data_IF_357194622895
#
_entry.id   IF_357194622895
#
_cell.length_a   1.000
_cell.length_b   1.000
_cell.length_c   1.000
_cell.angle_alpha   90.00
_cell.angle_beta   90.00
_cell.angle_gamma   90.00
#
_symmetry.space_group_name_H-M   'P 1'
#
loop_
_entity.id
_entity.type
_entity.pdbx_description
1 polymer ?
#
# COMPACT_ATOMS: atom_id res chain seq x y z
N UNK A 1 -1.06 -1.25 -4.65
CA UNK A 1 -0.78 -1.35 -5.58
C UNK A 1 1.10 -1.25 -5.65
N UNK A 2 1.72 -0.17 -5.19
CA UNK A 2 3.11 -0.11 -5.33
C UNK A 2 3.50 0.42 -3.64
N UNK A 3 4.17 -0.40 -2.93
CA UNK A 3 4.36 -0.56 -1.61
C UNK A 3 5.92 0.28 -1.66
N UNK A 4 6.03 1.21 -1.13
CA UNK A 4 7.57 1.67 -0.93
C UNK A 4 8.48 0.91 -0.32
N UNK A 5 8.30 0.17 0.69
CA UNK A 5 9.23 -0.53 1.55
C UNK A 5 8.31 -2.26 0.82
N UNK A 6 9.58 -2.97 0.10
CA UNK A 6 8.46 -4.30 -0.56
C UNK A 6 8.32 -5.32 0.29
N UNK A 7 9.86 -5.00 1.18
CA UNK A 7 10.86 -6.15 2.06
C UNK A 7 10.10 -6.03 3.28
N UNK A 8 9.20 -7.22 3.74
CA UNK A 8 8.97 -7.44 5.45
C UNK A 8 9.22 -8.66 5.59
N UNK A 9 9.80 -8.51 7.02
CA UNK A 9 10.64 -9.89 7.62
C UNK A 9 10.48 -10.61 8.70
N UNK A 10 9.76 -11.80 9.19
CA UNK A 10 10.26 -12.02 10.91
C UNK A 10 10.32 -13.45 11.00
N UNK A 11 10.52 -13.88 12.45
CA UNK A 11 11.83 -15.26 12.68
C UNK A 11 10.17 -15.81 13.74
N UNK A 12 9.74 -16.73 13.56
CA UNK A 12 9.06 -17.57 14.14
C UNK A 12 9.61 -17.70 15.67
N UNK A 13 8.98 -17.25 16.52
CA UNK A 13 8.73 -17.45 18.33
C UNK A 13 8.54 -18.94 18.80
N UNK A 14 7.48 -19.76 17.94
CA UNK A 14 7.21 -20.75 18.46
C UNK A 14 6.82 -21.42 16.98
N UNK A 15 6.48 -22.62 17.16
CA UNK A 15 6.32 -23.66 15.78
C UNK A 15 4.60 -23.07 15.68
N UNK A 16 4.44 -22.54 14.33
CA UNK A 16 2.99 -21.96 13.72
C UNK A 16 2.55 -22.53 12.30
N UNK A 17 1.49 -22.76 12.05
CA UNK A 17 0.91 -22.92 10.57
C UNK A 17 0.66 -21.83 10.46
N UNK A 18 1.16 -21.68 9.15
CA UNK A 18 0.98 -20.27 7.78
C UNK A 18 -0.09 -20.70 7.07
N UNK A 19 -1.65 -20.14 6.62
CA UNK A 19 -2.38 -20.24 6.26
C UNK A 19 -1.77 -19.73 4.66
N UNK A 20 -2.52 -20.43 3.74
CA UNK A 20 -2.52 -19.65 2.36
C UNK A 20 -3.92 -19.59 1.85
N UNK A 21 -4.45 -19.31 0.62
CA UNK A 21 -5.40 -19.68 0.15
C UNK A 21 -5.76 -21.35 -0.08
N UNK A 22 -5.13 -22.24 -0.45
CA UNK A 22 -5.26 -23.14 -0.88
C UNK A 22 -4.73 -24.36 0.06
N UNK A 23 -3.72 -23.82 0.71
CA UNK A 23 -3.03 -25.13 1.41
C UNK A 23 -2.59 -23.97 3.25
N UNK A 24 -2.30 -24.89 3.62
CA UNK A 24 -1.29 -24.46 5.06
C UNK A 24 0.15 -25.58 5.56
N UNK A 25 1.29 -24.48 5.95
CA UNK A 25 2.29 -24.77 6.01
C UNK A 25 2.92 -24.80 7.64
N UNK A 26 3.78 -25.84 7.99
CA UNK A 26 4.41 -25.87 9.17
C UNK A 26 5.63 -24.50 9.21
N UNK A 27 5.69 -23.85 9.74
CA UNK A 27 6.81 -23.12 10.21
C UNK A 27 7.40 -23.35 11.66
N UNK A 28 8.28 -23.48 11.52
CA UNK A 28 9.44 -24.26 13.08
C UNK A 28 9.62 -22.86 13.88
N UNK A 29 9.86 -22.73 15.01
CA UNK A 29 10.42 -22.09 16.04
C UNK A 29 12.14 -21.61 15.10
N UNK A 30 12.02 -20.32 15.22
CA UNK A 30 13.72 -20.16 14.87
C UNK A 30 13.69 -20.06 13.42
N UNK A 31 12.83 -20.43 12.11
CA UNK A 31 12.91 -20.27 10.77
C UNK A 31 12.64 -18.49 10.79
N UNK A 32 12.84 -18.27 9.50
CA UNK A 32 12.55 -16.96 8.90
C UNK A 32 11.51 -16.83 7.97
N UNK A 33 10.67 -15.94 7.95
CA UNK A 33 9.56 -15.74 7.56
C UNK A 33 9.72 -14.48 6.52
N UNK A 34 9.78 -14.42 5.27
CA UNK A 34 9.39 -13.14 4.20
C UNK A 34 8.60 -13.42 3.23
N UNK A 35 8.15 -11.75 3.15
CA UNK A 35 6.76 -10.93 2.58
C UNK A 35 7.19 -10.29 1.29
N UNK A 36 7.04 -10.56 0.32
CA UNK A 36 7.07 -9.45 -0.74
C UNK A 36 6.19 -9.00 -0.78
N UNK A 37 5.42 -7.57 -0.39
CA UNK A 37 4.83 -6.83 -0.37
C UNK A 37 3.84 -6.84 -1.59
N UNK A 38 4.49 -6.55 -2.90
CA UNK A 38 3.43 -6.50 -3.96
C UNK A 38 2.53 -7.56 -4.34
N UNK A 39 2.94 -8.09 -4.06
CA UNK A 39 1.78 -9.79 -4.08
C UNK A 39 1.34 -10.27 -3.32
N UNK A 40 0.87 -9.54 -1.98
CA UNK A 40 -0.36 -9.86 -1.19
C UNK A 40 -0.63 -8.27 -1.88
N UNK A 41 -0.43 -7.33 -1.91
CA UNK A 41 -1.52 -5.84 -2.13
C UNK A 41 -2.13 -5.85 -3.56
N UNK A 42 -1.27 -6.87 -4.38
CA UNK A 42 -2.12 -7.17 -5.96
C UNK A 42 -2.87 -8.34 -5.82
N UNK A 43 -3.27 -9.42 -4.87
CA UNK A 43 -3.63 -10.37 -4.31
C UNK A 43 -5.45 -10.06 -5.28
N UNK A 44 -5.56 -11.12 -6.36
CA UNK A 44 -6.50 -10.96 -7.25
C UNK A 44 -7.87 -11.67 -6.72
N UNK A 45 -7.51 -12.99 -5.39
CA UNK A 45 -8.90 -13.32 -4.70
C UNK A 45 -8.92 -12.38 -3.83
N UNK A 46 -8.12 -11.28 -3.20
CA UNK A 46 -8.52 -9.87 -2.72
C UNK A 46 -8.93 -8.45 -3.18
N UNK A 47 -8.47 -8.24 -4.09
CA UNK A 47 -8.40 -7.02 -4.66
C UNK A 47 -9.81 -7.46 -6.15
N UNK A 48 -10.76 -7.18 -6.83
CA UNK A 48 -10.67 -7.03 -8.13
C UNK A 48 -9.91 -6.27 -8.73
N UNK A 49 -9.51 -6.81 -10.35
CA UNK A 49 -8.59 -6.00 -11.09
C UNK A 49 -7.15 -5.66 -10.13
N UNK A 50 -6.70 -6.74 -9.39
CA UNK A 50 -5.98 -6.13 -8.62
C UNK A 50 -4.95 -5.73 -9.33
N UNK A 51 -4.05 -5.42 -10.63
CA UNK A 51 -3.02 -5.51 -11.44
C UNK A 51 -3.68 -3.95 -11.83
N UNK A 52 -4.44 -3.18 -11.64
CA UNK A 52 -5.17 -1.91 -12.81
C UNK A 52 -5.43 -0.85 -11.37
N UNK A 53 -4.64 0.19 -11.76
CA UNK A 53 -4.80 1.64 -11.02
C UNK A 53 -6.25 1.77 -10.90
N UNK A 54 -7.44 1.64 -9.90
CA UNK A 54 -8.61 2.78 -9.95
C UNK A 54 -8.50 3.27 -8.70
N UNK A 55 -8.38 4.40 -9.39
CA UNK A 55 -8.72 5.67 -8.43
C UNK A 55 -9.65 5.91 -7.14
N UNK A 56 -10.78 5.35 -7.37
CA UNK A 56 -11.84 5.14 -6.33
C UNK A 56 -12.43 3.70 -5.81
N UNK A 57 -11.35 3.10 -6.22
CA UNK A 57 -11.37 1.90 -5.15
C UNK A 57 -11.44 2.02 -3.44
N UNK A 58 -11.26 3.14 -2.82
CA UNK A 58 -11.57 3.21 -1.60
C UNK A 58 -12.76 4.55 -1.09
N UNK A 59 -13.55 4.97 -2.16
CA UNK A 59 -14.14 5.71 -1.99
C UNK A 59 -15.38 5.35 -0.96
N UNK A 60 -15.73 5.62 0.15
CA UNK A 60 -16.89 5.09 0.71
C UNK A 60 -18.22 5.89 0.43
N UNK A 61 -19.23 4.64 -0.09
CA UNK A 61 -20.28 4.61 -0.92
C UNK A 61 -20.45 4.03 -1.74
N UNK A 62 -19.61 3.52 -2.42
CA UNK A 62 -19.59 3.28 -4.04
C UNK A 62 -19.98 1.59 -3.81
N UNK A 63 -19.44 0.83 -2.34
CA UNK A 63 -20.01 -0.47 -2.04
C UNK A 63 -19.67 -0.34 -0.60
N UNK A 64 -20.47 -0.99 0.41
CA UNK A 64 -20.48 -1.49 1.72
C UNK A 64 -19.00 -2.00 2.50
N UNK A 65 -18.16 -2.46 1.07
CA UNK A 65 -16.98 -3.35 1.22
C UNK A 65 -15.48 -2.49 1.00
N UNK A 66 -15.91 -1.32 0.81
CA UNK A 66 -14.54 -0.43 0.90
C UNK A 66 -13.57 -0.15 1.90
N UNK A 67 -14.46 0.16 2.93
CA UNK A 67 -13.56 -0.04 4.66
C UNK A 67 -13.03 -1.31 4.57
N UNK A 68 -13.93 -2.49 4.24
CA UNK A 68 -12.89 -3.91 4.47
C UNK A 68 -11.91 -4.41 3.69
N UNK A 69 -11.84 -3.71 2.34
CA UNK A 69 -10.33 -3.32 1.63
C UNK A 69 -9.42 -2.91 2.32
N UNK A 70 -9.72 -1.79 2.94
CA UNK A 70 -8.30 -1.11 3.75
C UNK A 70 -7.88 -2.30 4.29
N UNK A 71 -8.17 -2.92 4.99
CA UNK A 71 -7.71 -4.00 6.20
C UNK A 71 -6.48 -4.92 5.04
N UNK A 72 -6.82 -5.36 4.04
CA UNK A 72 -5.41 -5.80 3.11
C UNK A 72 -4.25 -4.60 2.33
N UNK A 73 -4.79 -3.36 3.08
CA UNK A 73 -3.70 -2.62 2.66
C UNK A 73 -2.40 -2.28 3.77
N UNK A 74 -1.29 -2.84 3.70
CA UNK A 74 -0.53 -2.97 4.89
C UNK A 74 1.26 -2.17 4.12
N UNK A 75 1.07 -1.03 3.55
CA UNK A 75 2.66 -0.40 3.07
C UNK A 75 2.96 -0.09 4.65
N UNK A 76 2.29 0.40 5.46
CA UNK A 76 2.97 0.56 7.22
C UNK A 76 3.47 -0.61 7.96
N UNK A 77 3.51 -2.00 7.60
CA UNK A 77 4.20 -3.09 8.28
C UNK A 77 2.93 -3.60 9.12
N UNK A 78 1.53 -3.44 8.30
CA UNK A 78 0.14 -3.71 9.47
C UNK A 78 -0.92 -3.18 8.81
N UNK A 79 -1.87 -4.02 9.16
CA UNK A 79 -3.43 -3.35 8.56
C UNK A 79 -3.63 -1.64 8.44
N UNK A 80 -4.46 -1.22 7.38
CA UNK A 80 -4.39 0.56 7.42
C UNK A 80 -4.98 1.02 8.55
N UNK A 81 -6.38 -0.03 8.52
CA UNK A 81 -7.03 0.77 9.78
C UNK A 81 -6.72 0.35 11.67
N UNK A 82 -5.57 -0.70 11.69
CA UNK A 82 -4.76 -0.77 12.78
C UNK A 82 -3.72 0.55 13.27
N UNK A 83 -3.32 0.26 14.26
CA UNK A 83 -2.76 1.66 14.93
C UNK A 83 -1.45 1.24 15.53
N UNK A 84 -0.67 1.76 14.84
CA UNK A 84 1.09 1.81 15.58
C UNK A 84 0.68 2.01 17.39
N UNK A 85 1.72 0.74 17.55
CA UNK A 85 1.52 1.05 19.24
C UNK A 85 2.96 0.47 19.94
N UNK A 86 3.42 0.59 21.35
CA UNK A 86 4.51 0.22 21.27
C UNK A 86 5.09 -1.41 21.55
N UNK A 87 3.91 -1.68 21.60
CA UNK A 87 3.30 -3.25 21.64
C UNK A 87 3.58 -3.80 19.67
N UNK A 88 3.71 -3.00 18.62
CA UNK A 88 3.11 -3.63 17.44
C UNK A 88 4.71 -2.77 17.20
N UNK A 89 5.34 -3.53 15.44
CA UNK A 89 6.21 -3.09 14.45
C UNK A 89 5.48 -2.11 13.39
N UNK A 90 4.71 -1.64 13.25
CA UNK A 90 3.59 -0.69 12.42
C UNK A 90 4.22 0.79 12.43
N UNK A 91 4.47 1.01 11.22
CA UNK A 91 4.77 2.08 11.20
C UNK A 91 4.39 3.37 12.25
N UNK A 92 5.55 4.29 12.93
CA UNK A 92 4.77 5.19 14.09
C UNK A 92 4.32 6.52 13.36
N UNK A 93 4.82 6.38 12.00
CA UNK A 93 4.26 7.45 11.54
C UNK A 93 3.51 7.20 10.12
N UNK A 94 2.42 6.58 10.30
CA UNK A 94 1.66 6.10 9.40
C UNK A 94 0.26 7.32 9.09
N UNK A 95 0.06 7.86 10.39
CA UNK A 95 -1.13 8.87 9.83
C UNK A 95 -0.02 9.90 9.68
N UNK A 96 1.13 10.53 9.75
CA UNK A 96 1.83 11.57 9.29
C UNK A 96 1.97 11.30 7.59
N UNK A 97 2.54 10.07 7.31
CA UNK A 97 2.81 9.64 6.03
C UNK A 97 1.07 9.86 4.97
N UNK A 98 0.35 9.81 5.60
CA UNK A 98 -1.32 9.54 4.92
C UNK A 98 -1.49 11.06 4.77
N UNK A 99 -1.26 11.69 5.80
CA UNK A 99 -1.96 12.78 5.91
C UNK A 99 -1.13 13.97 4.75
N UNK A 100 0.42 13.59 4.92
CA UNK A 100 0.91 14.29 3.71
C UNK A 100 1.38 14.31 2.21
N UNK A 101 0.69 13.02 2.00
CA UNK A 101 0.32 12.10 0.84
C UNK A 101 -0.79 12.47 0.27
N UNK A 102 -1.95 12.91 1.28
CA UNK A 102 -3.05 13.77 0.94
C UNK A 102 -2.83 15.10 0.56
N UNK A 103 -1.80 15.61 1.13
CA UNK A 103 -1.79 17.13 1.34
C UNK A 103 -1.06 17.76 -0.26
N UNK A 104 -0.17 16.65 -0.39
CA UNK A 104 0.63 16.28 -1.90
C UNK A 104 0.03 16.67 -2.62
N UNK A 105 -0.92 16.14 -2.99
CA UNK A 105 -2.38 15.29 -3.98
C UNK A 105 -3.18 16.99 -4.06
N UNK A 106 -3.58 16.88 -2.72
CA UNK A 106 -4.22 18.37 -2.79
C UNK A 106 -4.12 19.77 -3.13
N UNK A 107 -2.60 20.13 -3.07
CA UNK A 107 -1.66 20.58 -3.14
C UNK A 107 -1.47 21.17 -4.99
N UNK A 108 -1.10 19.97 -5.35
CA UNK A 108 -0.86 19.85 -6.47
C UNK A 108 -2.25 20.37 -7.81
N UNK A 109 -3.30 19.66 -7.35
CA UNK A 109 -4.46 19.83 -7.90
C UNK A 109 -5.29 21.17 -7.79
N UNK A 110 -5.12 21.76 -6.47
CA UNK A 110 -5.68 23.46 -5.86
C UNK A 110 -4.34 24.42 -6.45
N UNK A 111 -3.23 23.60 -7.41
CA UNK A 111 -2.52 24.87 -8.12
C UNK A 111 -2.88 24.68 -10.11
N UNK A 112 -3.16 23.68 -10.37
CA UNK A 112 -2.60 23.17 -11.20
C UNK A 112 -4.32 22.22 -11.88
N UNK A 113 -4.68 22.53 -12.82
CA UNK A 113 -6.07 21.59 -13.46
C UNK A 113 -5.34 19.92 -14.10
N UNK A 114 -4.36 20.22 -14.61
CA UNK A 114 -3.87 18.94 -15.15
C UNK A 114 -2.69 18.91 -15.56
N UNK A 115 -2.02 17.97 -15.40
CA UNK A 115 -0.67 17.45 -15.61
C UNK A 115 0.18 17.08 -16.78
N UNK A 116 0.93 16.83 -17.27
CA UNK A 116 1.24 15.36 -18.33
C UNK A 116 3.15 15.07 -17.59
N UNK A 117 3.35 14.24 -17.54
CA UNK A 117 4.68 13.81 -17.14
C UNK A 117 5.30 12.34 -17.84
N UNK A 118 6.45 12.61 -18.05
CA UNK A 118 7.43 11.10 -18.42
C UNK A 118 7.72 10.32 -17.43
N UNK A 119 7.71 9.03 -17.73
CA UNK A 119 7.99 8.43 -16.37
C UNK A 119 9.37 7.30 -17.15
N UNK A 120 10.21 7.44 -16.58
CA UNK A 120 11.21 6.48 -16.60
C UNK A 120 11.80 5.50 -15.70
N UNK A 121 11.46 4.10 -15.85
CA UNK A 121 11.53 3.12 -14.80
C UNK A 121 13.39 2.91 -14.26
N UNK A 122 13.37 3.49 -13.35
CA UNK A 122 14.91 2.15 -12.68
C UNK A 122 14.63 1.41 -11.88
N UNK A 123 15.85 0.75 -11.72
CA UNK A 123 15.82 -0.55 -10.73
C UNK A 123 15.68 -0.28 -9.40
N UNK A 124 15.55 1.41 -8.62
CA UNK A 124 15.32 1.53 -7.47
C UNK A 124 14.05 2.00 -7.26
N UNK A 125 13.76 3.45 -7.93
CA UNK A 125 13.00 4.10 -7.87
C UNK A 125 13.05 5.02 -9.38
N UNK A 126 11.60 5.06 -9.90
CA UNK A 126 11.01 5.46 -11.27
C UNK A 126 11.49 7.43 -11.03
N UNK A 127 12.03 7.71 -12.11
CA UNK A 127 11.55 9.22 -12.28
C UNK A 127 10.60 9.53 -12.89
N UNK A 128 10.30 10.57 -12.68
CA UNK A 128 8.76 11.22 -12.74
C UNK A 128 9.35 12.66 -13.53
N UNK A 129 9.18 12.95 -14.82
CA UNK A 129 9.36 14.39 -15.14
C UNK A 129 8.04 14.96 -15.92
N UNK A 130 8.07 16.17 -14.79
CA UNK A 130 6.79 16.99 -15.59
C UNK A 130 7.07 17.23 -16.74
N UNK A 131 6.52 17.61 -17.87
CA UNK A 131 6.46 17.72 -19.11
C UNK A 131 5.44 18.94 -19.66
N UNK A 132 4.13 19.20 -18.96
CA UNK A 132 3.36 20.58 -19.17
C UNK A 132 2.36 20.38 -17.44
N UNK A 133 2.50 21.60 -16.83
CA UNK A 133 1.46 22.21 -16.01
C UNK A 133 0.38 23.25 -16.50
N UNK A 134 -1.17 22.54 -16.19
CA UNK A 134 -1.64 23.40 -16.61
C UNK A 134 -2.34 24.09 -15.31
N UNK A 135 -1.84 25.38 -15.68
CA UNK A 135 -2.86 26.34 -14.12
C UNK A 135 -4.13 26.76 -14.04
N UNK A 136 -4.66 26.28 -12.86
CA UNK A 136 -6.09 26.38 -12.33
C UNK A 136 -6.55 27.89 -12.91
N UNK A 137 -7.32 28.02 -13.35
CA UNK A 137 -8.66 29.07 -13.85
C UNK A 137 -9.18 28.82 -12.63
N UNK A 138 -8.77 30.00 -10.82
CA UNK A 138 -9.82 29.91 -10.20
C UNK A 138 -10.11 31.52 -10.18
#
# INVERSE_FOLDING_TARGET
>A
MNPPVEFQYGRARRDIVVESHDAAYEVRKGEMVFGYQPLATRDERVFDRAGEFIPDRFVVGADDGSSRLLEHVVWSNGPEPGTPAEGNKQCPGKDMVVAVGRMMVAELFRRYDTFAADVKELPIEPVVTFTSLTRSSG
#
